data_IF_027241469815
#
_entry.id   IF_027241469815
#
_cell.length_a   1.000
_cell.length_b   1.000
_cell.length_c   1.000
_cell.angle_alpha   90.00
_cell.angle_beta   90.00
_cell.angle_gamma   90.00
#
_symmetry.space_group_name_H-M   'P 1'
#
loop_
_entity.id
_entity.type
_entity.pdbx_description
1 polymer ?
#
# COMPACT_ATOMS: atom_id res chain seq x y z
N UNK A 1 -19.03 -18.78 -7.83
CA UNK A 1 -19.80 -17.71 -7.55
C UNK A 1 -20.71 -18.31 -8.14
N UNK A 2 -22.09 -18.11 -8.14
CA UNK A 2 -23.44 -18.21 -8.76
C UNK A 2 -23.90 -17.25 -8.40
N UNK A 3 -25.07 -16.85 -9.18
CA UNK A 3 -24.99 -16.73 -10.97
C UNK A 3 -23.84 -16.48 -11.31
N UNK A 4 -23.90 -16.84 -12.84
CA UNK A 4 -22.85 -16.65 -13.66
C UNK A 4 -23.63 -15.21 -14.76
N UNK A 5 -22.81 -14.14 -14.81
CA UNK A 5 -23.29 -13.63 -15.33
C UNK A 5 -22.28 -13.17 -16.81
N UNK A 6 -23.44 -13.98 -17.78
CA UNK A 6 -22.70 -14.24 -19.12
C UNK A 6 -21.91 -12.73 -19.92
N UNK A 7 -20.70 -12.67 -20.62
CA UNK A 7 -19.80 -11.64 -20.71
C UNK A 7 -18.80 -11.19 -19.97
N UNK A 8 -18.85 -11.67 -18.20
CA UNK A 8 -18.24 -11.49 -17.45
C UNK A 8 -17.50 -12.49 -16.99
N UNK A 9 -16.89 -13.33 -18.08
CA UNK A 9 -16.44 -14.94 -17.80
C UNK A 9 -14.78 -14.97 -16.55
N UNK A 10 -14.42 -13.27 -17.00
CA UNK A 10 -12.90 -12.69 -16.43
C UNK A 10 -13.10 -10.84 -16.20
N UNK A 11 -12.73 -10.81 -14.51
CA UNK A 11 -12.99 -9.61 -14.21
C UNK A 11 -11.69 -8.55 -15.38
N UNK A 12 -11.76 -7.91 -16.38
CA UNK A 12 -10.68 -7.22 -17.07
C UNK A 12 -10.85 -5.87 -16.77
N UNK A 13 -9.34 -5.15 -16.84
CA UNK A 13 -9.31 -3.91 -16.76
C UNK A 13 -9.71 -3.56 -15.19
N UNK A 14 -9.67 -4.03 -14.45
CA UNK A 14 -9.40 -3.84 -12.78
C UNK A 14 -8.59 -2.56 -12.55
N UNK A 15 -8.62 -1.10 -12.64
CA UNK A 15 -7.91 -0.71 -12.00
C UNK A 15 -7.42 -0.23 -10.66
N UNK A 16 -6.02 -0.19 -10.34
CA UNK A 16 -5.24 0.17 -9.01
C UNK A 16 -5.19 1.61 -9.21
N UNK A 17 -5.53 2.16 -7.65
CA UNK A 17 -5.68 3.54 -7.97
C UNK A 17 -4.74 3.86 -6.28
N UNK A 18 -4.06 4.76 -6.10
CA UNK A 18 -3.33 5.48 -5.51
C UNK A 18 -3.66 7.21 -5.57
N UNK A 19 -3.70 7.80 -4.01
CA UNK A 19 -4.21 9.08 -4.22
C UNK A 19 -2.88 9.99 -3.64
N UNK A 20 -2.46 10.82 -4.29
CA UNK A 20 -1.67 11.61 -3.52
C UNK A 20 -2.71 13.05 -2.40
N UNK A 21 -2.30 13.15 -1.16
CA UNK A 21 -2.96 13.74 -0.30
C UNK A 21 -2.01 14.95 0.24
N UNK A 22 -2.10 16.15 -0.11
CA UNK A 22 -1.42 17.06 0.03
C UNK A 22 -2.27 17.99 1.98
N UNK A 23 -1.68 17.57 3.40
CA UNK A 23 -1.84 18.80 3.71
C UNK A 23 -1.82 20.11 3.97
N UNK A 24 -2.56 21.07 4.20
CA UNK A 24 -2.66 22.13 3.18
C UNK A 24 -1.96 23.33 4.74
N UNK A 25 -2.19 22.90 5.41
CA UNK A 25 -1.74 23.83 6.82
C UNK A 25 -0.15 23.52 7.09
N UNK A 26 0.18 22.43 6.74
CA UNK A 26 1.84 21.83 7.28
C UNK A 26 2.58 21.42 5.68
N UNK A 27 1.90 21.61 4.56
CA UNK A 27 2.37 21.33 3.02
C UNK A 27 2.90 19.77 2.89
N UNK A 28 2.53 18.96 4.25
CA UNK A 28 3.25 17.63 3.56
C UNK A 28 2.69 16.73 2.74
N UNK A 29 2.77 16.29 2.07
CA UNK A 29 2.29 14.94 1.21
C UNK A 29 2.18 13.85 1.54
N UNK A 30 1.45 12.92 1.84
CA UNK A 30 0.98 11.41 1.59
C UNK A 30 0.50 10.87 0.95
N UNK A 31 1.23 9.76 0.05
CA UNK A 31 0.71 8.54 -0.80
C UNK A 31 -0.69 7.56 -0.01
N UNK A 32 -1.76 7.94 0.13
CA UNK A 32 -2.81 6.62 0.02
C UNK A 32 -2.35 5.38 -1.38
N UNK A 33 -2.26 4.47 -0.62
CA UNK A 33 -1.23 2.96 -1.49
C UNK A 33 -0.13 3.38 -2.62
N UNK A 34 0.15 2.71 -2.82
CA UNK A 34 1.02 2.28 -4.53
C UNK A 34 0.68 1.87 -5.65
N UNK A 35 -0.51 0.91 -5.28
CA UNK A 35 -1.18 0.39 -6.79
C UNK A 35 0.07 -1.16 -6.48
N UNK A 36 -0.21 -1.57 -8.06
CA UNK A 36 0.27 -2.75 -8.64
C UNK A 36 1.74 -3.06 -8.34
N UNK A 37 2.83 -3.28 -8.79
CA UNK A 37 3.98 -3.63 -9.05
C UNK A 37 4.31 -3.72 -10.56
N UNK A 38 5.30 -2.48 -10.99
CA UNK A 38 5.75 -2.68 -12.59
C UNK A 38 6.01 -4.39 -12.52
N UNK A 39 7.27 -4.72 -11.96
CA UNK A 39 8.29 -5.38 -12.66
C UNK A 39 8.32 -6.71 -11.51
N UNK A 40 6.46 -7.66 -11.93
CA UNK A 40 6.01 -8.61 -11.02
C UNK A 40 7.02 -9.93 -10.71
N UNK A 41 8.24 -10.12 -11.67
CA UNK A 41 9.36 -10.90 -10.99
C UNK A 41 9.87 -10.69 -9.83
N UNK A 42 10.04 -9.47 -9.13
CA UNK A 42 10.66 -8.89 -7.62
C UNK A 42 9.15 -9.51 -6.62
N UNK A 43 7.87 -10.05 -7.17
CA UNK A 43 7.34 -10.21 -5.69
C UNK A 43 7.78 -11.52 -5.09
N UNK A 44 7.11 -11.72 -3.77
CA UNK A 44 7.40 -12.79 -3.11
C UNK A 44 6.99 -14.05 -4.04
N UNK A 45 8.01 -14.87 -3.85
CA UNK A 45 7.40 -16.60 -5.06
C UNK A 45 6.11 -17.09 -4.58
N UNK A 46 5.85 -16.75 -2.98
CA UNK A 46 4.58 -17.31 -2.44
C UNK A 46 3.64 -16.68 -2.96
N UNK A 47 3.37 -15.63 -3.52
CA UNK A 47 2.77 -14.80 -4.02
C UNK A 47 2.16 -14.58 -5.86
N UNK A 48 3.68 -14.63 -6.44
CA UNK A 48 3.54 -15.24 -7.25
C UNK A 48 2.54 -16.70 -7.91
N UNK A 49 2.87 -17.69 -6.98
CA UNK A 49 2.30 -18.99 -6.88
C UNK A 49 0.64 -18.92 -6.91
N UNK A 50 0.31 -17.82 -6.39
CA UNK A 50 -1.08 -17.91 -5.86
C UNK A 50 -1.73 -17.53 -7.06
N UNK A 51 -1.28 -16.26 -7.64
CA UNK A 51 -1.25 -15.45 -8.83
C UNK A 51 -1.70 -16.46 -10.06
N UNK A 52 -0.62 -16.95 -9.96
CA UNK A 52 -0.46 -18.78 -11.58
C UNK A 52 -1.59 -19.43 -11.16
N UNK A 53 -1.58 -19.66 -9.54
CA UNK A 53 -2.82 -21.09 -9.22
C UNK A 53 -4.45 -20.29 -9.40
N UNK A 54 -4.34 -18.96 -9.16
CA UNK A 54 -5.75 -18.02 -10.02
C UNK A 54 -6.05 -17.95 -10.96
N UNK A 55 -5.15 -17.86 -12.11
CA UNK A 55 -5.01 -18.00 -13.36
C UNK A 55 -5.08 -16.10 -13.13
N UNK A 56 -4.47 -15.41 -12.48
CA UNK A 56 -4.32 -13.61 -12.77
C UNK A 56 -3.33 -13.56 -13.27
N UNK A 57 -3.51 -12.46 -14.30
CA UNK A 57 -2.62 -11.40 -14.64
C UNK A 57 -2.83 -9.86 -14.22
N UNK A 58 -1.84 -9.22 -14.09
CA UNK A 58 -1.66 -7.55 -14.08
C UNK A 58 -0.50 -7.57 -14.95
N UNK A 59 -0.87 -6.02 -15.33
CA UNK A 59 0.76 -5.43 -15.94
C UNK A 59 0.45 -3.71 -15.37
N UNK A 60 1.19 -2.81 -14.95
CA UNK A 60 1.63 -1.96 -14.80
C UNK A 60 2.85 -1.17 -15.62
N UNK A 61 2.46 0.22 -16.35
CA UNK A 61 3.86 0.27 -17.32
C UNK A 61 4.55 1.43 -16.35
N UNK A 62 4.10 1.44 -15.08
CA UNK A 62 4.68 2.62 -14.35
C UNK A 62 4.32 2.08 -12.93
N UNK A 63 5.50 2.49 -11.98
CA UNK A 63 5.11 3.01 -10.58
C UNK A 63 4.86 4.47 -10.54
N UNK A 64 4.31 4.26 -9.20
CA UNK A 64 3.70 5.33 -8.36
C UNK A 64 4.96 6.57 -8.61
N UNK A 65 6.25 5.70 -7.79
CA UNK A 65 7.27 6.75 -8.36
C UNK A 65 7.38 7.59 -9.72
N UNK A 66 7.26 6.57 -10.77
CA UNK A 66 7.51 7.35 -12.01
C UNK A 66 6.00 8.19 -11.84
N UNK A 67 5.32 7.91 -11.68
CA UNK A 67 3.94 8.29 -12.34
C UNK A 67 4.04 9.89 -11.65
N UNK A 68 4.52 9.81 -10.24
CA UNK A 68 4.98 11.26 -9.34
C UNK A 68 5.82 12.17 -10.50
N UNK A 69 7.12 11.32 -11.13
CA UNK A 69 8.05 12.15 -11.53
C UNK A 69 7.29 13.11 -13.01
N UNK A 70 6.69 12.26 -13.34
CA UNK A 70 6.11 13.62 -14.46
C UNK A 70 5.21 14.82 -13.94
N UNK A 71 4.56 15.25 -12.89
CA UNK A 71 3.73 16.37 -12.21
C UNK A 71 4.00 17.21 -10.72
N UNK A 72 5.54 16.15 -10.47
CA UNK A 72 5.52 16.56 -8.99
C UNK A 72 7.22 16.01 -8.35
N UNK A 73 7.35 16.28 -7.42
CA UNK A 73 8.41 15.44 -7.11
C UNK A 73 8.40 14.47 -5.94
N UNK A 74 8.91 12.85 -6.32
CA UNK A 74 9.12 11.79 -5.56
C UNK A 74 9.38 12.28 -3.91
N UNK A 75 10.38 13.22 -4.16
CA UNK A 75 11.41 13.23 -2.65
C UNK A 75 10.29 14.11 -1.36
N UNK A 76 9.48 14.85 -2.36
CA UNK A 76 8.42 15.82 -1.02
C UNK A 76 7.49 15.01 -0.31
N UNK A 77 7.44 13.44 -0.65
CA UNK A 77 6.31 12.39 0.23
C UNK A 77 6.95 12.16 1.16
N UNK A 78 5.95 12.63 2.14
CA UNK A 78 6.63 12.44 3.76
C UNK A 78 6.41 10.87 4.26
N UNK A 79 5.13 10.25 3.41
CA UNK A 79 4.63 9.18 3.89
C UNK A 79 3.43 8.53 3.18
N UNK A 80 3.88 7.17 3.32
CA UNK A 80 3.18 6.30 2.36
C UNK A 80 2.05 5.41 3.51
N UNK A 81 0.71 5.33 3.37
CA UNK A 81 -0.02 4.76 3.92
C UNK A 81 -0.84 3.82 3.18
N UNK A 82 -0.75 2.94 3.75
CA UNK A 82 -1.07 1.57 3.36
C UNK A 82 -2.94 1.27 3.92
N UNK A 83 -3.86 1.42 3.27
CA UNK A 83 -5.10 2.44 3.18
C UNK A 83 -6.21 0.84 3.84
N UNK A 84 -6.01 0.13 3.34
CA UNK A 84 -7.00 -1.26 3.26
C UNK A 84 -6.37 -2.61 3.54
N UNK A 85 -5.06 -2.74 3.10
CA UNK A 85 -4.54 -3.55 3.17
C UNK A 85 -3.01 -4.18 2.85
N UNK A 86 -1.75 -4.75 3.37
CA UNK A 86 -0.84 -5.08 2.10
C UNK A 86 -0.80 -6.20 1.04
N UNK A 87 -2.13 -5.97 0.44
CA UNK A 87 -2.05 -7.02 -0.83
C UNK A 87 -1.23 -6.41 -2.01
N UNK A 88 -0.92 -7.19 -2.92
CA UNK A 88 0.07 -6.84 -3.69
C UNK A 88 -0.58 -5.89 -4.42
N UNK A 89 -1.77 -5.37 -4.75
CA UNK A 89 -2.39 -4.11 -5.82
C UNK A 89 -2.66 -3.36 -5.11
N UNK A 90 -1.66 -2.95 -3.76
CA UNK A 90 -1.82 -1.77 -2.95
C UNK A 90 -0.44 -1.65 -1.97
N UNK A 91 -0.15 -2.30 -2.36
CA UNK A 91 1.71 -2.57 -1.67
C UNK A 91 2.85 -2.01 -2.79
N UNK A 92 2.67 -1.74 -4.17
CA UNK A 92 3.60 -1.66 -4.75
C UNK A 92 5.41 -1.57 -4.55
N UNK A 93 5.91 -0.61 -4.51
CA UNK A 93 7.32 -0.27 -3.98
C UNK A 93 7.67 0.23 -3.44
N UNK A 94 7.71 0.87 -1.98
CA UNK A 94 7.99 1.29 -0.96
C UNK A 94 9.82 1.87 -1.21
N UNK A 95 10.76 0.86 -1.35
CA UNK A 95 11.70 0.79 -1.68
C UNK A 95 12.10 1.99 -2.53
N UNK A 96 11.36 2.68 -3.66
CA UNK A 96 12.21 3.43 -4.42
C UNK A 96 11.83 4.42 -3.86
N UNK A 97 10.85 5.23 -2.80
CA UNK A 97 10.49 6.19 -1.66
C UNK A 97 12.37 6.79 -1.05
N UNK A 98 12.17 7.73 -0.63
CA UNK A 98 13.66 7.90 0.23
C UNK A 98 13.34 7.61 1.91
N UNK A 99 14.28 7.03 2.51
CA UNK A 99 14.49 6.45 3.40
C UNK A 99 13.77 7.47 4.41
N UNK A 100 13.58 8.77 4.33
CA UNK A 100 12.87 9.83 5.23
C UNK A 100 11.50 9.20 5.16
N UNK A 101 10.71 8.90 4.04
CA UNK A 101 9.15 8.32 3.68
C UNK A 101 8.71 7.64 4.60
N UNK A 102 7.90 8.27 5.67
CA UNK A 102 7.53 7.24 6.51
C UNK A 102 6.27 5.86 5.34
N UNK A 103 6.49 4.90 6.59
CA UNK A 103 5.60 3.73 5.92
C UNK A 103 4.86 3.72 7.38
N UNK A 104 3.48 3.86 6.74
CA UNK A 104 2.77 3.79 7.67
C UNK A 104 1.46 3.00 7.68
N UNK A 105 1.07 1.89 8.46
CA UNK A 105 0.38 0.88 8.60
C UNK A 105 -0.61 0.71 9.64
N UNK A 106 -2.03 0.37 9.58
CA UNK A 106 -2.71 0.48 10.61
C UNK A 106 -2.40 -1.24 11.66
N UNK A 107 -2.91 -1.29 12.74
CA UNK A 107 -2.83 -2.11 13.83
C UNK A 107 -2.93 -3.31 13.70
N UNK A 108 -2.34 -4.10 14.20
CA UNK A 108 -1.91 -5.80 14.02
C UNK A 108 -1.10 -5.93 12.73
N UNK A 109 -0.61 -4.80 11.55
CA UNK A 109 0.36 -5.41 10.54
C UNK A 109 1.94 -5.72 11.28
N UNK A 110 2.07 -5.24 12.38
CA UNK A 110 3.67 -5.89 12.95
C UNK A 110 3.76 -6.99 12.94
N UNK A 111 3.11 -7.33 14.10
CA UNK A 111 2.68 -9.35 14.83
C UNK A 111 2.46 -10.15 13.52
N UNK A 112 1.42 -9.26 12.85
CA UNK A 112 0.63 -10.50 11.84
C UNK A 112 1.88 -11.13 10.42
N UNK A 113 2.30 -9.99 10.14
CA UNK A 113 3.29 -9.78 8.66
C UNK A 113 4.65 -10.14 8.75
N UNK A 114 5.19 -9.74 9.95
CA UNK A 114 6.41 -9.38 10.21
C UNK A 114 7.03 -10.94 10.50
N UNK A 115 8.32 -11.60 10.37
CA UNK A 115 8.98 -11.16 9.03
C UNK A 115 8.63 -11.50 7.65
N UNK A 116 9.33 -10.81 6.63
CA UNK A 116 8.62 -11.08 5.49
C UNK A 116 9.72 -11.91 4.56
N UNK A 117 9.40 -11.70 3.33
CA UNK A 117 10.69 -12.47 2.42
C UNK A 117 11.66 -12.22 2.12
N UNK A 118 12.74 -12.34 2.43
CA UNK A 118 13.29 -13.86 2.55
C UNK A 118 12.99 -14.48 3.72
N UNK A 119 13.38 -13.72 5.03
CA UNK A 119 13.38 -14.58 6.03
C UNK A 119 12.62 -15.17 6.32
N UNK A 120 10.94 -15.05 5.64
CA UNK A 120 9.85 -15.90 6.00
C UNK A 120 9.53 -16.44 4.40
N UNK A 121 9.78 -18.03 4.11
CA UNK A 121 9.78 -17.92 2.79
C UNK A 121 8.14 -17.99 2.51
N UNK A 122 7.04 -18.07 3.61
CA UNK A 122 5.22 -18.18 3.02
C UNK A 122 5.21 -16.89 3.48
N UNK A 123 5.91 -15.78 3.37
CA UNK A 123 5.54 -14.44 3.51
C UNK A 123 5.07 -14.09 2.07
N UNK A 124 3.62 -13.26 1.93
CA UNK A 124 3.84 -12.67 0.83
C UNK A 124 3.51 -11.05 0.54
N UNK A 125 4.50 -10.79 1.74
CA UNK A 125 5.26 -9.33 1.55
C UNK A 125 6.61 -9.77 1.53
N UNK A 126 7.26 -8.59 0.79
CA UNK A 126 8.86 -8.44 0.93
C UNK A 126 9.63 -7.48 2.25
N UNK A 127 10.73 -7.93 2.50
CA UNK A 127 11.06 -7.31 3.69
C UNK A 127 11.94 -6.18 3.04
N UNK A 128 12.46 -5.66 1.97
CA UNK A 128 12.43 -4.63 1.08
C UNK A 128 11.25 -3.60 1.50
N UNK A 129 10.43 -4.05 1.31
CA UNK A 129 9.24 -3.39 1.44
C UNK A 129 8.83 -2.27 2.36
N UNK A 130 9.84 -2.06 3.47
CA UNK A 130 9.75 -1.74 4.64
C UNK A 130 11.46 -1.70 5.65
N UNK A 131 12.37 -2.26 5.30
CA UNK A 131 13.49 -2.26 5.24
C UNK A 131 14.46 -1.18 5.10
N UNK A 132 15.19 -0.25 5.76
CA UNK A 132 15.20 1.20 5.57
C UNK A 132 14.67 2.34 5.39
N UNK A 133 13.07 1.99 5.73
CA UNK A 133 11.84 2.92 5.84
C UNK A 133 11.78 2.98 7.51
N UNK A 134 11.13 4.02 8.01
CA UNK A 134 10.39 4.12 9.17
C UNK A 134 9.09 3.84 9.56
N UNK A 135 8.78 2.53 9.97
CA UNK A 135 7.83 1.71 9.85
C UNK A 135 6.49 1.98 10.97
N UNK A 136 5.92 2.78 10.90
CA UNK A 136 5.01 3.51 11.68
C UNK A 136 3.87 2.57 11.96
N UNK A 137 3.71 2.05 12.91
CA UNK A 137 2.07 1.51 13.36
C UNK A 137 1.15 2.54 13.57
N UNK A 138 -0.42 2.38 13.13
CA UNK A 138 -0.79 3.58 13.73
C UNK A 138 -1.98 2.07 14.92
N UNK A 139 -2.21 3.15 16.12
CA UNK A 139 -3.45 2.45 17.07
C UNK A 139 -4.22 3.64 17.03
N UNK A 140 -5.82 3.06 17.13
CA UNK A 140 -6.68 3.73 17.13
C UNK A 140 -7.33 3.98 19.04
N UNK A 141 -6.31 2.83 19.84
CA UNK A 141 -6.85 2.82 20.93
C UNK A 141 -6.87 4.51 21.91
N UNK A 142 -6.02 5.15 21.56
CA UNK A 142 -5.47 6.05 22.09
C UNK A 142 -6.39 7.48 21.82
N UNK A 143 -6.96 6.82 20.90
CA UNK A 143 -7.74 8.30 20.04
C UNK A 143 -8.93 8.86 21.03
N UNK A 144 -9.63 7.69 20.73
CA UNK A 144 -11.26 8.12 21.63
C UNK A 144 -12.22 8.59 20.73
N UNK A 145 -11.51 8.68 18.81
CA UNK A 145 -12.46 9.44 17.81
C UNK A 145 -13.30 8.55 17.45
N UNK A 146 -14.77 8.38 16.79
CA UNK A 146 -15.05 7.63 16.22
C UNK A 146 -15.64 8.78 14.89
N UNK A 147 -15.43 8.02 13.32
CA UNK A 147 -16.14 8.33 12.35
C UNK A 147 -17.19 7.42 12.14
N UNK A 148 -18.35 7.76 12.36
CA UNK A 148 -19.92 6.97 12.62
C UNK A 148 -19.48 6.16 13.51
N UNK A 149 -19.63 4.92 12.77
CA UNK A 149 -19.08 3.27 14.08
C UNK A 149 -17.76 2.95 13.67
N UNK A 150 -16.98 3.60 13.30
CA UNK A 150 -15.60 3.23 12.64
C UNK A 150 -14.92 4.43 13.84
N UNK A 151 -13.62 3.50 14.27
CA UNK A 151 -12.60 4.12 15.20
C UNK A 151 -11.61 4.76 14.27
N UNK A 152 -11.59 6.22 14.75
CA UNK A 152 -10.84 7.33 14.19
C UNK A 152 -9.53 7.70 14.71
N UNK A 153 -8.46 8.22 13.49
CA UNK A 153 -7.60 8.91 14.56
C UNK A 153 -7.14 10.11 13.69
N UNK A 154 -7.17 11.72 14.35
CA UNK A 154 -6.50 12.62 14.08
C UNK A 154 -5.48 12.63 13.31
N UNK A 155 -4.74 11.77 12.60
CA UNK A 155 -3.21 11.86 11.78
C UNK A 155 -2.36 13.14 12.31
N UNK A 156 -2.80 14.10 11.77
CA UNK A 156 -2.08 15.01 12.05
C UNK A 156 -2.19 16.06 13.53
N UNK A 157 -3.08 16.05 14.13
CA UNK A 157 -3.22 16.34 15.34
C UNK A 157 -4.04 17.87 15.56
N UNK A 158 -4.48 18.12 14.49
CA UNK A 158 -4.95 19.78 14.44
C UNK A 158 -5.83 19.66 14.39
N UNK A 159 -7.31 18.72 14.17
CA UNK A 159 -8.46 18.61 13.96
C UNK A 159 -8.94 18.31 12.80
N UNK A 160 -8.29 18.20 11.65
CA UNK A 160 -7.96 18.31 10.37
C UNK A 160 -8.70 16.43 9.91
N UNK A 161 -9.92 16.35 9.19
CA UNK A 161 -10.43 15.22 8.91
C UNK A 161 -10.67 14.70 6.95
#
# INVERSE_FOLDING_TARGET
MEPEYKGFDVFTGVPSISFLNEHPPTGRKFLFDLGIRKDPENLPPRLMRIMEKGGWGFTAEKNVVGILGEGGDPKDINGIIWSSHYYWDHAGDPSTFLPSTDLIVGPGFKDALLPGYPTNPKAQLLESAYEGQHLREISFAASGLMLGRCNAVDFFGDGSF
#
